data_IF_707200217907
#
_entry.id   IF_707200217907
#
_cell.length_a   1.000
_cell.length_b   1.000
_cell.length_c   1.000
_cell.angle_alpha   90.00
_cell.angle_beta   90.00
_cell.angle_gamma   90.00
#
_symmetry.space_group_name_H-M   'P 1'
#
loop_
_entity.id
_entity.type
_entity.pdbx_description
1 polymer ?
#
# COMPACT_ATOMS: atom_id res chain seq x y z
N UNK A 1 2.48 -10.17 -5.73
CA UNK A 1 1.39 -9.46 -5.33
C UNK A 1 -0.27 -9.83 -5.13
N UNK A 2 -0.63 -9.42 -4.42
CA UNK A 2 -2.34 -9.44 -4.12
C UNK A 2 -3.09 -8.32 -4.80
N UNK A 3 -4.03 -8.19 -5.59
CA UNK A 3 -4.91 -7.41 -5.92
C UNK A 3 -6.23 -8.15 -5.81
N UNK A 4 -7.28 -7.32 -5.72
CA UNK A 4 -8.56 -7.31 -5.70
C UNK A 4 -9.65 -6.21 -4.88
N UNK A 5 -11.12 -6.23 -5.21
CA UNK A 5 -11.74 -5.29 -4.63
C UNK A 5 -12.24 -5.46 -3.24
N UNK A 6 -12.27 -4.03 -2.64
CA UNK A 6 -12.34 -4.76 -1.12
C UNK A 6 -13.61 -5.99 -0.86
N UNK A 7 -13.13 -6.16 0.61
CA UNK A 7 -13.54 -7.63 0.58
C UNK A 7 -13.12 -9.00 -0.24
N UNK A 8 -12.65 -8.71 -1.36
CA UNK A 8 -11.95 -9.81 -2.09
C UNK A 8 -10.66 -10.80 -1.87
N UNK A 9 -10.61 -11.04 -0.52
CA UNK A 9 -9.91 -12.13 -0.16
C UNK A 9 -8.24 -11.78 0.09
N UNK A 10 -7.74 -10.79 -0.49
CA UNK A 10 -6.34 -10.19 -0.84
C UNK A 10 -5.69 -10.45 0.55
N UNK A 11 -5.94 -9.86 1.48
CA UNK A 11 -5.25 -9.95 2.56
C UNK A 11 -5.23 -11.41 3.65
N UNK A 12 -6.18 -12.91 3.31
CA UNK A 12 -6.47 -13.37 3.65
C UNK A 12 -5.41 -14.30 2.80
N UNK A 13 -5.47 -14.09 1.25
CA UNK A 13 -4.42 -14.81 0.57
C UNK A 13 -3.56 -14.91 1.33
N UNK A 14 -3.05 -13.60 1.43
CA UNK A 14 -1.29 -13.20 1.71
C UNK A 14 -1.41 -14.23 2.88
N UNK A 15 -2.32 -13.60 4.07
CA UNK A 15 -1.52 -14.31 5.01
C UNK A 15 -1.55 -15.90 5.14
N UNK A 16 -2.22 -16.12 4.45
CA UNK A 16 -2.20 -17.91 3.88
C UNK A 16 -1.09 -18.28 3.00
N UNK A 17 -0.29 -17.57 2.43
CA UNK A 17 0.83 -17.60 1.47
C UNK A 17 1.77 -17.89 2.72
N UNK A 18 1.90 -16.55 3.61
CA UNK A 18 2.59 -16.52 4.36
C UNK A 18 2.99 -18.11 5.60
N UNK A 19 1.42 -17.99 5.97
CA UNK A 19 1.43 -18.81 7.00
C UNK A 19 1.74 -20.36 6.41
N UNK A 20 2.02 -21.09 5.13
CA UNK A 20 1.83 -22.14 3.97
C UNK A 20 3.29 -22.21 4.29
N UNK A 21 4.41 -21.53 4.02
CA UNK A 21 5.67 -21.20 4.07
C UNK A 21 6.55 -21.22 5.23
N UNK A 22 5.51 -20.58 6.41
CA UNK A 22 6.39 -21.00 7.50
C UNK A 22 6.35 -22.52 8.00
N UNK A 23 4.93 -23.00 8.05
CA UNK A 23 4.58 -24.17 7.66
C UNK A 23 5.52 -25.43 7.09
N UNK A 24 6.29 -25.02 6.47
CA UNK A 24 6.78 -26.00 5.29
C UNK A 24 8.29 -25.21 5.85
N UNK A 25 8.90 -24.23 6.33
CA UNK A 25 10.02 -24.28 6.38
C UNK A 25 10.28 -23.52 7.74
N UNK A 26 10.89 -23.94 8.66
CA UNK A 26 11.43 -23.63 10.24
C UNK A 26 12.40 -22.38 9.88
N UNK A 27 12.35 -21.59 11.35
CA UNK A 27 12.67 -20.74 11.36
C UNK A 27 12.70 -19.37 10.59
N UNK A 28 11.60 -19.32 10.00
CA UNK A 28 11.24 -18.12 9.15
C UNK A 28 11.02 -16.67 9.98
N UNK A 29 11.43 -15.80 10.08
CA UNK A 29 11.15 -14.24 10.37
C UNK A 29 10.39 -13.70 9.45
N UNK A 30 8.92 -13.42 10.09
CA UNK A 30 7.90 -12.49 9.08
C UNK A 30 7.74 -11.21 9.61
N UNK A 31 7.97 -10.17 8.72
CA UNK A 31 7.66 -8.54 9.18
C UNK A 31 6.70 -8.39 8.54
N UNK A 32 5.82 -7.61 9.53
CA UNK A 32 4.11 -7.63 8.81
C UNK A 32 3.54 -6.12 9.49
N UNK A 33 2.79 -5.28 8.96
CA UNK A 33 1.79 -4.57 9.36
C UNK A 33 1.01 -4.91 10.16
N UNK A 34 0.59 -5.96 9.82
CA UNK A 34 -0.63 -6.99 10.48
C UNK A 34 -0.27 -8.02 11.72
N UNK A 35 -1.21 -7.93 13.05
CA UNK A 35 -0.91 -9.10 13.97
C UNK A 35 -1.58 -10.47 13.84
N UNK A 36 -0.40 -10.81 13.76
CA UNK A 36 -0.43 -12.35 13.09
C UNK A 36 -0.85 -13.27 14.63
N UNK A 37 -1.73 -14.07 14.50
CA UNK A 37 -2.20 -15.37 15.11
C UNK A 37 -1.60 -16.66 14.87
N UNK A 38 -1.38 -17.56 16.07
CA UNK A 38 -1.38 -19.18 15.28
C UNK A 38 -0.63 -19.62 14.45
N UNK A 39 0.55 -18.92 14.27
CA UNK A 39 1.85 -19.02 13.36
C UNK A 39 2.63 -20.07 13.85
N UNK A 40 3.51 -21.01 13.03
CA UNK A 40 4.15 -22.02 14.20
C UNK A 40 5.03 -21.36 14.95
N UNK A 41 5.57 -22.25 15.81
CA UNK A 41 6.07 -21.83 17.17
C UNK A 41 7.59 -21.10 16.67
N UNK A 42 8.42 -21.87 16.23
CA UNK A 42 9.95 -21.59 15.60
C UNK A 42 9.77 -20.32 14.48
N UNK A 43 8.46 -19.62 13.82
CA UNK A 43 8.02 -18.61 13.53
C UNK A 43 8.35 -17.12 14.23
N UNK A 44 9.30 -16.33 13.85
CA UNK A 44 9.67 -14.95 14.61
C UNK A 44 9.17 -14.01 13.72
N UNK A 45 7.64 -13.54 14.37
CA UNK A 45 7.52 -12.68 13.78
C UNK A 45 7.55 -11.25 14.82
N UNK A 46 7.54 -10.02 13.44
CA UNK A 46 8.28 -8.51 13.48
C UNK A 46 7.22 -7.65 13.23
N UNK A 47 6.89 -6.85 14.07
CA UNK A 47 5.92 -5.36 13.37
C UNK A 47 6.63 -5.02 13.00
N UNK A 48 6.29 -4.06 11.67
CA UNK A 48 6.38 -3.05 11.00
C UNK A 48 6.31 -2.17 11.72
N UNK A 49 7.82 -0.92 11.98
CA UNK A 49 7.30 0.38 12.20
C UNK A 49 8.20 1.41 11.22
N UNK A 50 9.00 0.65 10.99
CA UNK A 50 10.03 1.21 9.55
C UNK A 50 10.48 0.24 8.53
N UNK A 51 10.39 1.24 7.43
CA UNK A 51 10.87 0.66 6.49
C UNK A 51 12.38 -0.48 6.28
N UNK A 52 13.23 0.59 7.27
CA UNK A 52 14.83 0.66 7.39
C UNK A 52 14.99 -1.04 8.11
N UNK A 53 13.67 -1.41 8.77
CA UNK A 53 14.12 -3.15 9.34
C UNK A 53 14.12 -4.18 8.56
N UNK A 54 13.48 -3.94 7.07
CA UNK A 54 13.94 -4.80 5.68
C UNK A 54 15.01 -4.73 5.73
N UNK A 55 15.81 -3.87 5.65
CA UNK A 55 17.81 -4.28 6.06
C UNK A 55 17.83 -4.94 7.09
N UNK A 56 17.51 -5.24 8.30
CA UNK A 56 18.12 -5.98 8.96
C UNK A 56 17.53 -7.31 9.50
N UNK A 57 16.76 -7.70 8.36
CA UNK A 57 15.93 -8.78 8.43
C UNK A 57 16.93 -9.62 7.94
N UNK A 58 16.82 -11.05 8.52
CA UNK A 58 18.01 -12.35 8.16
C UNK A 58 17.49 -12.87 7.04
N UNK A 59 18.52 -13.88 6.15
CA UNK A 59 17.90 -13.78 5.05
C UNK A 59 17.38 -15.06 5.08
N UNK A 60 16.30 -15.50 3.82
CA UNK A 60 14.79 -16.33 3.68
C UNK A 60 13.81 -15.41 4.63
N UNK A 61 13.50 -14.41 4.94
CA UNK A 61 12.38 -13.75 6.04
C UNK A 61 11.54 -13.64 4.51
N UNK A 62 10.39 -13.13 5.37
CA UNK A 62 9.22 -13.21 4.50
C UNK A 62 8.92 -11.38 5.07
N UNK A 63 8.35 -10.74 4.03
CA UNK A 63 7.78 -9.29 4.13
C UNK A 63 6.21 -9.18 3.92
N UNK A 64 5.57 -9.39 4.77
CA UNK A 64 4.07 -9.22 4.62
C UNK A 64 3.47 -7.83 5.11
N UNK A 65 2.74 -6.80 3.67
CA UNK A 65 2.16 -5.52 3.99
C UNK A 65 1.15 -5.74 3.65
N UNK A 66 -0.14 -5.30 4.34
CA UNK A 66 -1.29 -5.23 3.88
C UNK A 66 -1.53 -3.76 3.50
N UNK A 67 -2.20 -3.56 2.48
CA UNK A 67 -2.14 -1.99 1.62
C UNK A 67 -1.24 -1.54 1.55
N UNK A 68 -0.08 -1.94 0.90
CA UNK A 68 1.56 -1.80 0.09
C UNK A 68 1.29 -0.29 -0.39
N UNK A 69 0.33 -0.31 -0.74
CA UNK A 69 0.28 1.29 -1.57
C UNK A 69 0.14 2.29 -0.57
N UNK A 70 -0.18 2.19 0.49
CA UNK A 70 -0.73 3.02 1.39
C UNK A 70 0.91 3.49 2.21
N UNK A 71 1.73 2.59 2.38
CA UNK A 71 2.94 2.89 2.64
C UNK A 71 3.99 3.52 1.63
N UNK A 72 3.95 2.96 0.99
CA UNK A 72 4.69 3.52 -0.40
C UNK A 72 4.01 3.91 -1.57
N UNK A 73 2.88 5.29 -1.28
CA UNK A 73 2.13 6.04 -2.26
C UNK A 73 2.86 7.51 -2.70
N UNK A 74 3.01 7.22 -3.92
CA UNK A 74 3.67 7.98 -5.01
C UNK A 74 3.18 9.38 -4.54
N UNK A 75 1.68 9.60 -3.90
CA UNK A 75 1.16 10.75 -4.14
C UNK A 75 1.52 11.65 -2.85
N UNK A 76 1.58 11.18 -1.70
CA UNK A 76 2.73 11.86 -0.52
C UNK A 76 3.87 12.36 -0.72
N UNK A 77 4.47 11.60 -2.06
CA UNK A 77 5.84 12.06 -2.46
C UNK A 77 5.57 13.42 -3.50
N UNK A 78 4.45 13.49 -3.99
CA UNK A 78 3.97 14.20 -5.11
C UNK A 78 4.76 16.15 -4.96
N UNK A 79 4.88 16.21 -3.47
CA UNK A 79 5.11 17.75 -3.06
C UNK A 79 6.38 17.63 -3.23
N UNK A 80 7.08 16.79 -2.88
CA UNK A 80 8.81 16.98 -3.62
C UNK A 80 9.09 15.97 -4.69
N UNK A 81 9.08 16.13 -6.40
CA UNK A 81 9.26 15.39 -7.16
C UNK A 81 9.79 14.31 -7.65
N UNK A 82 9.89 13.50 -6.69
CA UNK A 82 10.67 12.59 -6.47
C UNK A 82 9.35 10.50 -6.19
N UNK A 83 9.59 9.53 -6.93
CA UNK A 83 9.42 8.41 -6.81
C UNK A 83 9.26 8.19 -5.38
N UNK A 84 9.39 6.75 -5.41
CA UNK A 84 9.68 5.60 -3.63
C UNK A 84 11.20 6.31 -3.91
N UNK A 85 11.19 6.68 -2.41
CA UNK A 85 12.56 7.02 -1.98
C UNK A 85 13.63 5.83 -2.37
N UNK A 86 14.91 6.28 -3.46
CA UNK A 86 15.84 5.50 -3.45
C UNK A 86 16.08 4.58 -2.95
N UNK A 87 16.19 4.74 -1.08
CA UNK A 87 16.58 3.69 -0.43
C UNK A 87 15.64 2.46 -0.73
N UNK A 88 14.15 2.67 0.04
CA UNK A 88 13.11 1.53 -0.48
C UNK A 88 13.36 0.97 -1.67
N UNK A 89 13.52 1.58 -3.07
CA UNK A 89 13.28 0.93 -4.20
C UNK A 89 14.89 0.35 -3.92
N UNK A 90 16.13 0.42 -3.39
CA UNK A 90 17.26 -0.32 -3.65
C UNK A 90 17.16 -1.92 -2.76
N UNK A 91 15.94 -1.07 -1.07
CA UNK A 91 16.03 -2.30 -0.27
C UNK A 91 15.12 -3.21 -1.17
N UNK A 92 14.05 -2.84 -1.81
CA UNK A 92 13.22 -4.08 -2.73
C UNK A 92 14.25 -5.07 -3.51
N UNK A 93 15.01 -4.56 -4.13
CA UNK A 93 16.08 -4.94 -5.03
C UNK A 93 16.77 -6.17 -4.52
N UNK A 94 16.91 -5.45 -3.08
CA UNK A 94 18.25 -6.61 -2.27
C UNK A 94 17.48 -7.84 -1.81
N UNK A 95 15.96 -7.44 -1.50
CA UNK A 95 15.19 -8.69 -1.35
C UNK A 95 15.68 -10.15 -1.97
N UNK A 96 15.47 -9.42 -3.34
CA UNK A 96 15.79 -10.95 -4.26
C UNK A 96 17.28 -11.56 -3.85
N UNK A 97 18.02 -10.88 -3.96
CA UNK A 97 19.34 -11.76 -3.30
C UNK A 97 19.38 -12.07 -2.13
N UNK A 98 18.74 -11.57 -1.41
CA UNK A 98 18.72 -12.18 0.32
C UNK A 98 18.14 -13.10 0.52
N UNK A 99 16.99 -13.78 -0.85
CA UNK A 99 15.92 -14.75 -0.57
C UNK A 99 14.70 -14.13 0.39
N UNK A 100 14.87 -13.11 0.26
CA UNK A 100 13.68 -12.51 1.14
C UNK A 100 12.21 -12.49 0.49
N UNK A 101 11.38 -12.78 0.71
CA UNK A 101 9.86 -12.60 -0.09
C UNK A 101 9.22 -11.78 0.29
N UNK A 102 8.51 -10.76 -0.83
CA UNK A 102 8.05 -9.62 -0.59
C UNK A 102 6.21 -9.55 -0.49
N UNK A 103 5.68 -9.73 0.31
CA UNK A 103 3.97 -10.35 0.24
C UNK A 103 3.23 -8.90 0.04
N UNK A 104 2.73 -8.06 -0.61
CA UNK A 104 1.80 -7.28 -0.33
C UNK A 104 0.56 -7.44 -1.05
N UNK A 105 -0.48 -6.66 -0.52
CA UNK A 105 -1.63 -6.41 -0.83
C UNK A 105 -1.97 -4.86 -1.12
N UNK A 106 -2.85 -4.57 -2.33
CA UNK A 106 -3.12 -3.16 -3.45
C UNK A 106 -4.63 -3.66 -3.50
N UNK A 107 -5.65 -2.64 -3.54
CA UNK A 107 -6.46 -2.74 -3.83
C UNK A 107 -6.93 -2.76 -5.37
N UNK A 108 -5.94 -1.96 -6.06
CA UNK A 108 -6.20 -1.57 -7.61
C UNK A 108 -4.52 -1.80 -8.21
N UNK A 109 -4.35 -2.62 -9.27
CA UNK A 109 -2.61 -2.54 -9.89
C UNK A 109 -1.98 -0.89 -10.29
N UNK A 110 -2.95 0.14 -10.88
CA UNK A 110 -2.60 1.45 -10.84
C UNK A 110 -2.36 2.29 -9.57
N UNK A 111 -2.98 1.72 -8.53
CA UNK A 111 -2.46 2.74 -7.27
C UNK A 111 -1.00 2.50 -6.75
N UNK A 112 -0.20 1.11 -7.38
CA UNK A 112 0.48 0.49 -7.13
C UNK A 112 1.75 1.41 -7.81
N UNK A 113 2.89 2.17 -7.01
CA UNK A 113 3.89 2.97 -8.04
C UNK A 113 4.93 1.97 -8.68
N UNK A 114 4.48 2.82 -10.09
CA UNK A 114 5.24 2.07 -11.25
C UNK A 114 6.27 0.96 -11.03
N UNK A 115 7.76 1.79 -10.34
CA UNK A 115 8.84 1.56 -10.10
C UNK A 115 8.44 -0.06 -9.02
N UNK A 116 7.72 -0.09 -8.34
CA UNK A 116 7.12 -1.37 -7.76
C UNK A 116 6.28 -2.56 -8.22
N UNK A 117 5.81 -1.94 -9.58
CA UNK A 117 5.08 -2.93 -10.75
C UNK A 117 6.56 -3.36 -11.30
N UNK A 118 7.56 -2.71 -11.79
CA UNK A 118 8.29 -3.17 -12.60
C UNK A 118 9.34 -4.20 -12.01
N UNK A 119 8.97 -4.43 -10.98
CA UNK A 119 10.10 -5.29 -9.77
C UNK A 119 9.05 -6.77 -9.19
N UNK A 120 7.86 -6.24 -9.42
CA UNK A 120 6.69 -7.31 -9.13
C UNK A 120 7.33 -8.20 -10.04
N UNK A 121 7.79 -9.95 -9.46
CA UNK A 121 7.50 -11.17 -10.42
C UNK A 121 5.85 -11.59 -10.52
N UNK A 122 5.34 -11.61 -9.71
CA UNK A 122 3.99 -12.55 -9.91
C UNK A 122 3.07 -11.38 -9.23
N UNK A 123 1.41 -11.28 -9.76
CA UNK A 123 0.79 -11.25 -9.48
C UNK A 123 -0.45 -11.78 -8.75
N UNK A 124 -1.36 -11.91 -7.84
CA UNK A 124 -2.35 -12.74 -7.49
C UNK A 124 -3.57 -12.01 -7.80
N UNK A 125 -4.67 -11.91 -8.49
CA UNK A 125 -5.97 -11.31 -8.44
C UNK A 125 -7.17 -12.48 -7.90
N UNK A 126 -7.56 -11.94 -6.69
CA UNK A 126 -8.29 -12.10 -5.92
C UNK A 126 -9.25 -11.68 -5.81
N UNK A 127 -10.84 -12.77 -5.67
CA UNK A 127 -11.85 -12.59 -5.76
C UNK A 127 -12.64 -13.82 -4.91
N UNK A 128 -13.96 -13.18 -3.79
CA UNK A 128 -14.31 -13.84 -2.89
C UNK A 128 -16.10 -13.69 -2.98
N UNK A 129 -16.55 -14.68 -3.11
CA UNK A 129 -17.72 -14.79 -3.35
C UNK A 129 -18.72 -15.45 -1.84
N UNK A 130 -20.03 -14.72 -1.37
CA UNK A 130 -20.09 -15.07 -0.81
C UNK A 130 -20.21 -14.30 0.83
N UNK A 131 -20.93 -14.01 1.51
CA UNK A 131 -20.67 -13.12 2.76
C UNK A 131 -21.50 -14.11 3.78
N UNK A 132 -21.20 -13.64 4.96
CA UNK A 132 -21.69 -14.03 6.20
C UNK A 132 -23.84 -14.19 6.27
N UNK A 133 -23.73 -14.73 6.71
CA UNK A 133 -23.51 -16.48 7.44
C UNK A 133 -22.63 -17.32 6.63
N UNK A 134 -22.68 -17.49 4.99
CA UNK A 134 -22.19 -18.02 3.73
C UNK A 134 -21.04 -18.68 4.34
N UNK A 135 -20.41 -19.65 4.45
CA UNK A 135 -18.75 -19.77 3.60
C UNK A 135 -18.34 -19.25 2.47
N UNK A 136 -17.44 -18.58 2.79
CA UNK A 136 -16.79 -17.62 1.92
C UNK A 136 -15.82 -18.49 1.20
N UNK A 137 -15.78 -18.63 -0.12
CA UNK A 137 -14.97 -18.82 -1.19
C UNK A 137 -14.17 -18.03 -1.87
N UNK A 138 -12.94 -18.76 -1.87
CA UNK A 138 -12.06 -17.28 -2.77
C UNK A 138 -11.14 -18.24 -3.86
N UNK A 139 -11.45 -17.20 -4.81
CA UNK A 139 -10.37 -17.65 -6.01
C UNK A 139 -9.28 -16.89 -6.21
N UNK A 140 -8.39 -17.77 -6.98
CA UNK A 140 -6.81 -16.54 -6.84
C UNK A 140 -6.21 -17.35 -8.61
N UNK A 141 -6.60 -16.47 -8.94
CA UNK A 141 -5.38 -16.19 -10.37
C UNK A 141 -4.10 -15.10 -10.13
N UNK A 142 -3.06 -16.66 -10.50
CA UNK A 142 -2.01 -15.83 -10.60
C UNK A 142 -1.44 -15.09 -12.03
N UNK A 143 -0.69 -14.37 -12.89
CA UNK A 143 -0.11 -14.08 -13.85
C UNK A 143 1.46 -13.88 -13.40
N UNK A 144 1.90 -13.53 -14.63
CA UNK A 144 3.06 -13.23 -14.41
C UNK A 144 2.89 -11.43 -14.50
N UNK A 145 3.82 -10.19 -13.23
CA UNK A 145 3.03 -9.28 -12.93
C UNK A 145 3.28 -8.44 -14.47
N UNK A 146 4.73 -8.69 -14.91
CA UNK A 146 5.06 -7.73 -16.45
C UNK A 146 4.23 -7.95 -17.41
N UNK A 147 3.70 -9.36 -18.02
CA UNK A 147 2.64 -9.62 -19.10
C UNK A 147 1.38 -8.81 -18.16
N UNK A 148 1.06 -9.18 -16.91
CA UNK A 148 -0.26 -7.92 -16.78
C UNK A 148 -0.39 -6.77 -16.95
N UNK A 149 0.67 -5.91 -16.43
CA UNK A 149 1.01 -4.51 -16.27
C UNK A 149 0.90 -4.34 -17.81
N UNK A 150 1.93 -5.04 -18.98
CA UNK A 150 1.08 -4.49 -20.61
C UNK A 150 -0.36 -4.95 -21.10
N UNK A 151 -0.90 -6.16 -20.50
CA UNK A 151 -2.21 -6.41 -20.56
C UNK A 151 -3.21 -5.02 -20.05
N UNK A 152 -3.14 -4.78 -18.92
CA UNK A 152 -3.85 -3.69 -18.40
C UNK A 152 -3.91 -2.24 -19.01
N UNK A 153 -2.57 -2.07 -19.77
CA UNK A 153 -2.08 -0.90 -20.53
C UNK A 153 -3.25 -0.85 -21.83
N UNK A 154 -2.75 -2.19 -22.32
CA UNK A 154 -3.58 -2.49 -23.79
C UNK A 154 -4.53 -4.24 -23.55
N UNK A 155 -5.63 -3.92 -23.20
CA UNK A 155 -6.67 -5.14 -22.71
C UNK A 155 -6.59 -6.51 -24.35
N UNK A 156 -6.19 -5.75 -25.62
CA UNK A 156 -6.12 -6.51 -26.39
C UNK A 156 -4.91 -7.76 -26.48
N UNK A 157 -3.84 -7.25 -25.87
CA UNK A 157 -2.99 -8.26 -25.88
C UNK A 157 -3.43 -9.59 -24.57
N UNK A 158 -2.73 -10.89 -25.30
CA UNK A 158 -3.26 -11.99 -24.38
C UNK A 158 -2.54 -11.94 -23.26
N UNK A 159 -3.31 -12.64 -22.07
CA UNK A 159 -2.90 -12.39 -20.96
C UNK A 159 -2.93 -13.83 -20.60
N UNK A 160 -1.31 -14.40 -20.21
CA UNK A 160 -1.50 -16.06 -20.01
C UNK A 160 -1.22 -16.09 -18.30
N UNK A 161 -2.88 -16.81 -18.03
CA UNK A 161 -2.25 -17.19 -16.18
C UNK A 161 -1.54 -18.34 -16.05
N UNK A 162 -0.84 -18.36 -14.84
CA UNK A 162 0.34 -18.91 -14.95
C UNK A 162 -0.63 -20.21 -13.76
N UNK A 163 -1.36 -19.99 -12.33
CA UNK A 163 -1.87 -20.60 -11.62
C UNK A 163 -3.00 -20.38 -11.48
N UNK A 164 -4.36 -21.07 -11.44
CA UNK A 164 -5.62 -20.69 -10.57
C UNK A 164 -5.63 -21.88 -9.59
N UNK A 165 -6.26 -21.13 -8.18
CA UNK A 165 -6.59 -21.68 -6.73
C UNK A 165 -7.39 -21.49 -6.51
N UNK A 166 -8.20 -21.95 -5.30
CA UNK A 166 -9.40 -21.75 -4.75
C UNK A 166 -9.26 -22.49 -3.36
N UNK A 167 -9.82 -21.91 -2.60
CA UNK A 167 -10.10 -22.45 -0.92
C UNK A 167 -11.40 -21.82 -0.33
N UNK A 168 -11.39 -22.23 0.37
CA UNK A 168 -12.91 -22.08 1.34
C UNK A 168 -12.16 -20.69 2.83
N UNK A 169 -12.43 -20.07 3.33
CA UNK A 169 -11.83 -18.96 4.20
C UNK A 169 -12.73 -20.01 5.60
N UNK A 170 -11.94 -20.28 6.03
CA UNK A 170 -11.96 -21.15 7.40
C UNK A 170 -12.19 -20.37 8.52
N UNK A 171 -12.66 -19.96 9.85
CA UNK A 171 -12.50 -19.67 11.07
C UNK A 171 -11.35 -19.82 11.31
N UNK A 172 -10.95 -20.85 11.56
CA UNK A 172 -9.11 -20.80 11.73
C UNK A 172 -8.65 -20.15 10.91
N UNK A 173 -8.88 -20.06 9.35
CA UNK A 173 -7.87 -18.91 8.52
C UNK A 173 -7.84 -17.64 8.73
N UNK A 174 -9.13 -17.24 9.19
CA UNK A 174 -9.61 -16.14 9.98
C UNK A 174 -9.10 -15.34 11.23
N UNK A 175 -8.93 -16.14 11.88
CA UNK A 175 -8.15 -16.27 13.37
C UNK A 175 -7.07 -15.55 13.13
N UNK A 176 -6.34 -16.19 12.03
CA UNK A 176 -4.77 -15.97 12.11
C UNK A 176 -4.60 -14.60 11.99
N UNK A 177 -5.24 -13.35 11.83
CA UNK A 177 -4.83 -12.14 11.94
C UNK A 177 -5.83 -11.50 12.06
N UNK A 178 -5.52 -10.04 12.70
CA UNK A 178 -6.45 -8.85 12.91
C UNK A 178 -6.31 -7.95 11.82
N UNK A 179 -7.13 -7.13 11.56
CA UNK A 179 -7.34 -6.05 10.44
C UNK A 179 -7.97 -5.15 11.16
N UNK A 180 -8.63 -5.02 12.58
CA UNK A 180 -8.90 -3.82 13.20
C UNK A 180 -7.95 -2.91 13.80
N UNK A 181 -6.72 -3.12 14.30
CA UNK A 181 -6.18 -2.58 15.02
C UNK A 181 -5.02 -1.44 14.25
N UNK A 182 -5.32 -1.71 12.25
CA UNK A 182 -4.83 -0.93 11.73
C UNK A 182 -5.86 0.42 11.68
N UNK A 183 -7.24 0.07 11.47
CA UNK A 183 -8.18 1.21 11.86
C UNK A 183 -7.83 1.96 13.04
N UNK A 184 -7.73 1.44 14.01
CA UNK A 184 -7.51 2.12 15.46
C UNK A 184 -6.10 2.90 15.28
N UNK A 185 -5.35 2.25 15.07
CA UNK A 185 -3.70 3.22 15.14
C UNK A 185 -3.51 4.13 13.98
N UNK A 186 -4.38 4.13 12.84
CA UNK A 186 -4.83 5.10 11.94
C UNK A 186 -5.86 6.25 12.64
N UNK A 187 -6.68 5.80 13.58
CA UNK A 187 -7.60 7.09 14.37
C UNK A 187 -6.82 7.83 15.73
N UNK A 188 -6.23 6.74 15.83
CA UNK A 188 -5.05 7.23 17.00
C UNK A 188 -3.76 8.10 16.71
N UNK A 189 -3.72 8.61 15.53
CA UNK A 189 -3.03 9.53 14.71
C UNK A 189 -3.95 10.60 15.06
N UNK A 190 -3.46 11.50 16.34
CA UNK A 190 -4.50 12.85 16.82
C UNK A 190 -4.07 13.59 15.52
N UNK A 191 -5.46 13.79 15.16
CA UNK A 191 -5.76 14.47 13.88
C UNK A 191 -4.91 16.33 14.58
N UNK A 192 -3.84 16.66 14.62
CA UNK A 192 -3.59 18.10 14.69
C UNK A 192 -4.47 19.31 13.88
N UNK A 193 -5.34 19.88 14.30
CA UNK A 193 -6.05 20.80 13.82
C UNK A 193 -5.16 21.52 13.32
N UNK A 194 -5.59 22.67 12.05
CA UNK A 194 -4.86 23.81 11.32
C UNK A 194 -4.47 24.89 12.30
N UNK A 195 -5.36 24.63 13.54
CA UNK A 195 -5.18 25.92 14.80
C UNK A 195 -4.02 25.70 15.21
N UNK A 196 -3.69 24.42 15.72
CA UNK A 196 -2.34 23.56 16.51
C UNK A 196 -1.21 24.10 15.83
N UNK A 197 -1.33 23.44 14.17
CA UNK A 197 -0.37 23.99 13.52
C UNK A 197 0.28 25.55 12.91
N UNK A 198 -0.76 26.40 13.16
CA UNK A 198 -0.35 27.46 13.51
C UNK A 198 0.07 27.93 14.57
N UNK A 199 -0.75 27.75 16.13
CA UNK A 199 0.37 27.92 17.06
C UNK A 199 1.83 27.44 17.44
N UNK A 200 2.19 26.58 16.83
CA UNK A 200 3.10 25.73 16.70
C UNK A 200 4.05 26.23 16.14
N UNK A 201 3.80 26.82 14.74
CA UNK A 201 4.34 27.65 14.13
C UNK A 201 4.33 28.82 14.42
N UNK A 202 3.68 29.72 15.44
CA UNK A 202 4.11 31.07 15.78
C UNK A 202 4.97 31.08 17.46
N UNK A 203 4.96 30.09 18.03
CA UNK A 203 6.27 29.63 18.87
C UNK A 203 7.47 29.98 18.41
N UNK A 204 7.98 29.17 17.25
CA UNK A 204 9.31 29.22 16.82
C UNK A 204 9.39 30.43 16.61
N UNK A 205 9.42 31.44 16.32
CA UNK A 205 9.97 33.14 16.50
C UNK A 205 10.24 32.92 15.25
N UNK A 206 9.54 32.47 13.74
CA UNK A 206 10.44 33.12 12.55
C UNK A 206 9.14 34.12 12.07
N UNK A 207 9.12 34.84 11.97
CA UNK A 207 8.38 36.06 11.05
C UNK A 207 8.65 35.61 9.70
N UNK A 208 7.47 35.73 8.83
CA UNK A 208 7.66 35.84 7.85
C UNK A 208 7.99 36.78 7.23
N UNK A 209 8.90 37.30 6.85
CA UNK A 209 9.23 38.40 5.53
C UNK A 209 8.20 38.34 4.38
N UNK A 210 7.67 39.60 4.73
CA UNK A 210 6.54 39.74 3.68
C UNK A 210 6.91 40.48 2.49
N UNK A 211 7.45 39.52 1.61
CA UNK A 211 7.74 39.90 0.12
C UNK A 211 6.63 39.69 -1.00
N UNK A 212 6.29 40.89 -0.46
CA UNK A 212 4.77 41.35 -1.45
C UNK A 212 4.84 41.09 -3.10
N UNK A 213 4.20 39.58 -3.37
CA UNK A 213 4.42 38.40 -4.35
C UNK A 213 3.85 39.91 -5.60
N UNK A 214 4.33 40.84 -6.65
CA UNK A 214 3.50 41.79 -7.35
C UNK A 214 2.62 40.80 -8.66
N UNK A 215 2.03 39.68 -7.97
CA UNK A 215 1.04 39.37 -8.77
C UNK A 215 -0.39 39.26 -8.49
N UNK A 216 -0.40 39.71 -7.28
CA UNK A 216 -1.83 39.83 -6.45
C UNK A 216 -2.24 41.27 -6.52
N UNK A 217 -1.25 42.63 -7.02
CA UNK A 217 -1.98 43.61 -7.19
C UNK A 217 -2.58 44.17 -8.73
N UNK A 218 -2.05 42.87 -9.29
CA UNK A 218 -2.51 43.28 -11.15
C UNK A 218 -3.98 43.02 -11.43
N UNK A 219 -4.72 42.06 -10.26
CA UNK A 219 -6.12 41.38 -10.44
C UNK A 219 -7.09 41.89 -9.82
N UNK A 220 -6.58 43.05 -8.49
CA UNK A 220 -7.85 43.44 -7.90
C UNK A 220 -7.79 45.41 -9.23
N UNK A 221 -7.04 45.45 -9.43
CA UNK A 221 -7.16 46.83 -10.69
C UNK A 221 -7.90 46.14 -11.83
N UNK A 222 -8.91 45.23 -12.29
CA UNK A 222 -9.36 45.33 -13.43
C UNK A 222 -10.99 44.83 -13.00
N UNK A 223 -11.30 45.18 -11.75
CA UNK A 223 -12.81 45.01 -11.59
C UNK A 223 -13.73 46.50 -11.13
N UNK A 224 -13.33 47.30 -11.78
CA UNK A 224 -13.83 48.62 -12.01
C UNK A 224 -13.85 49.22 -13.67
N UNK A 225 -14.50 48.43 -14.27
CA UNK A 225 -15.52 49.22 -15.26
C UNK A 225 -16.69 48.53 -16.20
N UNK A 226 -17.84 48.15 -15.35
CA UNK A 226 -19.06 48.07 -16.33
C UNK A 226 -19.97 48.84 -15.73
N UNK A 227 -19.97 49.81 -16.35
CA UNK A 227 -21.43 50.52 -16.53
C UNK A 227 -22.70 50.09 -17.30
N UNK A 228 -23.35 49.44 -16.98
CA UNK A 228 -24.90 49.42 -18.01
C UNK A 228 -25.12 50.46 -19.17
N UNK A 229 -25.14 50.27 -20.48
CA UNK A 229 -25.16 50.98 -21.90
C UNK A 229 -27.32 50.68 -21.48
N UNK A 230 -27.84 51.83 -21.11
CA UNK A 230 -29.39 52.03 -21.53
C UNK A 230 -29.25 52.70 -23.04
N UNK A 231 -29.95 52.37 -23.82
CA UNK A 231 -30.65 52.57 -25.06
C UNK A 231 -30.18 52.30 -25.99
N UNK A 232 -30.70 51.46 -27.12
CA UNK A 232 -31.09 51.24 -28.66
C UNK A 232 -31.44 49.74 -28.65
#
# INVERSE_FOLDING_TARGET
MFIGKFGGGKTISAVRRAYNICKTHKGVTVLTNLTLYGFPEDTRIIKLVNSSQILELPDKSIVLIDEIGSIFNSRDFASSKKSVPKPVYQLILQCRHRRIMLLGTVQRWNLLDKQLRDIADTLTVCHSYFADPFARYTTCAEYDAQEYDKWFNNPLLPLRQLMYYSYVQTDELRSKYDTIEMVDSMLDKEYISDEEILANRAGTGFAPDLVGDKKTQRRLGRERSFLPCTHC
#
